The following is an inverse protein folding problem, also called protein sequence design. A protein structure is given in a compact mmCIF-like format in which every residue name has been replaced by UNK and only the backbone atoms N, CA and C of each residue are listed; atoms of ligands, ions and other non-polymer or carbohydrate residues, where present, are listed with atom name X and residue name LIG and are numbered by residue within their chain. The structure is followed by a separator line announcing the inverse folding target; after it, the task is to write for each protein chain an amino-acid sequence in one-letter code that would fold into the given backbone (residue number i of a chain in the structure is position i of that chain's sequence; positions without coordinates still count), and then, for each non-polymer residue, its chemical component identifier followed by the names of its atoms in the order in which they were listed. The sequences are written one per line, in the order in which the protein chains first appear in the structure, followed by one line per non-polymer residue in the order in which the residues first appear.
data_IF_286392920285
#
_entry.id   IF_286392920285
#
_cell.length_a   1.000
_cell.length_b   1.000
_cell.length_c   1.000
_cell.angle_alpha   90.00
_cell.angle_beta   90.00
_cell.angle_gamma   90.00
#
_symmetry.space_group_name_H-M   'P 1'
#
loop_
_entity.id
_entity.type
_entity.pdbx_description
1 polymer ?
#
# COMPACT_ATOMS: atom_id res chain seq x y z
N UNK A 1 9.94 56.57 -29.95
CA UNK A 1 10.86 55.96 -30.96
C UNK A 1 10.70 54.32 -31.42
N UNK A 2 10.28 54.24 -31.68
CA UNK A 2 11.13 52.54 -32.28
C UNK A 2 11.25 50.96 -31.75
N UNK A 3 9.79 50.35 -32.01
CA UNK A 3 9.70 48.90 -31.50
C UNK A 3 11.24 47.91 -31.85
N UNK A 4 11.54 46.92 -31.33
CA UNK A 4 12.13 45.68 -31.82
C UNK A 4 11.56 44.49 -30.84
N UNK A 5 10.78 42.94 -30.70
CA UNK A 5 10.51 42.42 -32.05
C UNK A 5 10.93 41.13 -31.81
N UNK A 6 9.34 39.99 -31.59
CA UNK A 6 9.48 38.67 -31.91
C UNK A 6 10.13 37.56 -31.66
N UNK A 7 9.81 36.30 -31.16
CA UNK A 7 9.28 35.36 -31.85
C UNK A 7 8.07 34.35 -31.16
N UNK A 8 6.97 34.58 -32.10
CA UNK A 8 5.78 33.68 -32.33
C UNK A 8 6.48 32.19 -32.68
N UNK A 9 5.89 31.22 -32.18
CA UNK A 9 5.43 30.05 -33.42
C UNK A 9 4.61 29.17 -32.56
N UNK A 10 3.19 29.64 -32.33
CA UNK A 10 1.56 28.63 -32.41
C UNK A 10 2.33 27.58 -34.12
N UNK A 11 1.89 25.90 -33.68
CA UNK A 11 1.80 25.25 -35.23
C UNK A 11 0.37 24.84 -34.37
N UNK A 12 -0.78 25.66 -35.14
CA UNK A 12 -2.20 24.97 -35.11
C UNK A 12 -2.07 23.96 -36.41
N UNK A 13 -2.37 23.04 -36.14
CA UNK A 13 -2.39 21.91 -37.25
C UNK A 13 -4.18 21.26 -37.42
N UNK A 14 -4.51 22.08 -38.35
CA UNK A 14 -6.38 21.78 -38.70
C UNK A 14 -6.12 20.77 -39.05
N UNK A 15 -6.69 19.66 -38.76
CA UNK A 15 -7.56 18.78 -39.02
C UNK A 15 -8.75 18.29 -39.47
N UNK A 16 -8.83 18.50 -40.86
CA UNK A 16 -10.40 18.71 -41.63
C UNK A 16 -11.20 17.43 -40.94
N UNK A 17 -13.00 17.88 -40.40
CA UNK A 17 -13.33 16.98 -40.25
C UNK A 17 -13.98 16.50 -41.49
N UNK A 18 -13.69 15.01 -42.17
CA UNK A 18 -15.31 14.28 -42.39
C UNK A 18 -16.20 14.00 -42.13
N UNK A 19 -17.44 14.49 -41.79
CA UNK A 19 -18.37 13.63 -41.39
C UNK A 19 -18.70 12.33 -41.53
N UNK A 20 -18.60 11.18 -40.89
CA UNK A 20 -18.82 9.79 -41.21
C UNK A 20 -20.57 10.31 -40.22
N UNK A 21 -21.35 9.56 -40.36
CA UNK A 21 -22.41 9.00 -39.27
C UNK A 21 -22.71 7.43 -39.14
N UNK A 22 -22.09 7.41 -37.82
CA UNK A 22 -22.01 5.91 -37.49
C UNK A 22 -22.02 6.07 -35.73
N UNK A 23 -22.74 5.72 -34.70
CA UNK A 23 -23.04 5.34 -33.82
C UNK A 23 -22.53 4.73 -32.81
N UNK A 24 -21.51 4.89 -32.00
CA UNK A 24 -20.92 3.95 -31.29
C UNK A 24 -20.53 5.35 -29.83
N UNK A 25 -21.22 5.06 -28.93
CA UNK A 25 -20.97 5.21 -27.84
C UNK A 25 -19.44 4.52 -26.96
N UNK A 26 -18.74 5.24 -27.29
CA UNK A 26 -17.53 4.62 -26.73
C UNK A 26 -17.57 5.03 -25.37
N UNK A 27 -18.03 3.80 -24.34
CA UNK A 27 -17.76 4.14 -22.27
C UNK A 27 -16.19 4.19 -22.31
N UNK A 28 -15.79 5.33 -21.81
CA UNK A 28 -14.60 6.07 -21.12
C UNK A 28 -14.06 5.09 -20.60
N UNK A 29 -13.69 3.41 -20.18
CA UNK A 29 -13.09 2.91 -18.85
C UNK A 29 -12.56 4.21 -18.68
N UNK A 30 -11.99 3.98 -17.45
CA UNK A 30 -10.63 4.63 -16.96
C UNK A 30 -9.50 3.75 -17.43
N UNK A 31 -8.67 4.30 -17.92
CA UNK A 31 -7.02 3.76 -18.54
C UNK A 31 -6.74 3.18 -17.44
N UNK A 32 -6.86 1.45 -17.07
CA UNK A 32 -5.82 0.89 -15.98
C UNK A 32 -4.32 1.24 -16.15
N UNK A 33 -3.45 1.98 -16.08
CA UNK A 33 -2.09 1.95 -16.40
C UNK A 33 -1.67 0.76 -16.70
N UNK A 34 -1.12 0.67 -17.97
CA UNK A 34 -0.58 -0.28 -18.82
C UNK A 34 0.77 0.02 -17.74
N UNK A 35 1.00 -1.80 -17.83
CA UNK A 35 2.49 -2.02 -17.16
C UNK A 35 3.62 -1.76 -18.73
N UNK A 36 4.62 -1.31 -18.05
CA UNK A 36 5.22 -0.98 -18.87
C UNK A 36 5.71 -2.04 -19.78
N UNK A 37 5.60 -2.32 -21.22
CA UNK A 37 5.77 -3.35 -22.30
C UNK A 37 7.60 -2.94 -22.59
N UNK A 38 7.95 -3.90 -21.61
CA UNK A 38 9.27 -3.52 -22.14
C UNK A 38 9.49 -3.85 -23.69
N UNK A 39 10.02 -2.87 -24.79
CA UNK A 39 10.33 -3.61 -26.14
C UNK A 39 11.59 -4.78 -26.10
N UNK A 40 11.59 -5.72 -27.05
CA UNK A 40 11.78 -6.89 -27.18
C UNK A 40 13.90 -6.42 -26.89
N UNK A 41 14.17 -6.26 -26.33
CA UNK A 41 16.47 -6.28 -26.26
C UNK A 41 16.51 -5.34 -25.09
N UNK A 42 15.56 -4.94 -24.09
CA UNK A 42 16.63 -4.28 -22.76
C UNK A 42 15.90 -4.54 -21.36
N UNK A 43 15.13 -5.37 -21.29
CA UNK A 43 14.24 -5.27 -19.87
C UNK A 43 15.61 -6.09 -18.95
N UNK A 44 16.04 -5.31 -18.04
CA UNK A 44 16.76 -5.37 -17.14
C UNK A 44 16.44 -6.49 -16.34
N UNK A 45 16.72 -7.59 -16.19
CA UNK A 45 16.40 -8.75 -15.69
C UNK A 45 16.57 -8.10 -13.63
N UNK A 46 15.05 -8.05 -13.80
CA UNK A 46 15.70 -7.60 -12.33
C UNK A 46 14.53 -9.16 -11.84
N UNK A 47 15.81 -8.94 -10.18
CA UNK A 47 15.88 -9.96 -9.07
C UNK A 47 14.69 -10.09 -8.62
N UNK A 48 13.96 -11.47 -8.93
CA UNK A 48 12.58 -11.61 -7.80
C UNK A 48 12.80 -11.38 -6.69
N UNK A 49 11.90 -11.04 -5.91
CA UNK A 49 11.85 -10.82 -4.39
C UNK A 49 10.24 -11.84 -3.84
N UNK A 50 10.44 -12.31 -2.83
CA UNK A 50 9.91 -12.85 -1.79
C UNK A 50 9.30 -12.17 -0.77
N UNK A 51 8.00 -11.65 -0.85
CA UNK A 51 7.33 -10.59 0.27
C UNK A 51 6.61 -10.71 0.77
N UNK A 52 6.28 -11.09 2.08
CA UNK A 52 5.33 -11.33 3.18
C UNK A 52 4.85 -10.51 4.27
N UNK A 53 3.23 -10.42 4.42
CA UNK A 53 2.96 -9.35 5.38
C UNK A 53 2.35 -9.92 6.41
N UNK A 54 2.70 -9.23 7.81
CA UNK A 54 2.12 -10.19 9.16
C UNK A 54 0.82 -9.56 9.33
N UNK A 55 0.05 -10.14 10.23
CA UNK A 55 -1.11 -9.81 10.77
C UNK A 55 -1.08 -7.93 11.33
N UNK A 56 -1.72 -7.15 11.30
CA UNK A 56 -1.61 -6.34 11.74
C UNK A 56 -2.74 -6.16 12.97
N UNK A 57 -2.80 -5.07 13.47
CA UNK A 57 -4.39 -5.08 14.84
C UNK A 57 -4.01 -2.97 14.96
N UNK A 58 -5.33 -3.40 15.06
CA UNK A 58 -5.87 -1.53 15.82
C UNK A 58 -6.32 -1.93 16.86
N UNK A 59 -4.97 -0.78 17.72
CA UNK A 59 -6.06 -0.89 19.09
C UNK A 59 -6.70 0.31 18.85
N UNK A 60 -8.33 0.24 19.34
CA UNK A 60 -9.13 0.87 19.27
C UNK A 60 -9.44 1.85 20.65
N UNK A 61 -8.38 1.82 21.28
CA UNK A 61 -8.48 2.81 22.87
C UNK A 61 -7.63 3.82 22.81
N UNK A 62 -6.17 3.33 21.77
CA UNK A 62 -5.05 4.49 21.49
C UNK A 62 -5.55 4.87 19.88
N UNK A 63 -6.61 4.03 19.12
CA UNK A 63 -6.75 4.52 17.78
C UNK A 63 -5.12 4.44 17.06
N UNK A 64 -4.82 2.99 17.56
CA UNK A 64 -3.63 3.05 17.01
C UNK A 64 -3.36 1.73 16.23
N UNK A 65 -2.63 1.45 14.98
CA UNK A 65 -2.19 0.34 13.80
C UNK A 65 -0.78 0.11 14.77
N UNK A 66 -0.90 -1.49 14.88
CA UNK A 66 0.25 -1.89 16.03
C UNK A 66 1.18 -3.01 14.90
N UNK A 67 1.65 -3.82 15.04
CA UNK A 67 2.23 -4.87 14.04
C UNK A 67 2.26 -4.82 12.59
N UNK A 68 2.45 -3.69 11.72
CA UNK A 68 2.29 -3.34 10.51
C UNK A 68 3.97 -3.72 9.91
N UNK A 69 3.55 -4.87 9.64
CA UNK A 69 5.34 -5.25 9.02
C UNK A 69 5.36 -6.30 7.96
N UNK A 70 6.40 -6.06 7.11
CA UNK A 70 6.63 -6.90 5.90
C UNK A 70 7.93 -7.51 5.96
N UNK A 71 8.16 -8.59 5.39
CA UNK A 71 9.92 -9.27 5.47
C UNK A 71 10.11 -9.71 4.18
N UNK A 72 10.67 -9.10 3.71
CA UNK A 72 11.59 -8.99 2.32
C UNK A 72 12.41 -10.34 2.16
N UNK A 73 12.66 -11.03 1.01
CA UNK A 73 13.58 -11.83 0.62
C UNK A 73 14.37 -12.28 -0.74
N UNK A 74 15.31 -11.39 -0.99
CA UNK A 74 16.03 -11.87 -2.41
C UNK A 74 15.91 -13.58 -3.24
N UNK A 75 14.86 -13.50 -3.66
CA UNK A 75 14.72 -14.86 -4.36
C UNK A 75 15.47 -16.15 -4.84
N UNK A 76 16.80 -15.13 -5.78
CA UNK A 76 17.81 -15.99 -6.29
C UNK A 76 18.90 -16.14 -5.15
N UNK A 77 19.50 -15.48 -4.05
CA UNK A 77 20.12 -15.82 -3.12
C UNK A 77 19.93 -16.30 -2.11
N UNK A 78 18.30 -16.08 -1.55
CA UNK A 78 18.33 -16.51 -0.62
C UNK A 78 18.24 -16.23 0.99
N UNK A 79 18.44 -14.56 1.07
CA UNK A 79 19.14 -14.15 1.52
C UNK A 79 17.68 -12.86 2.20
N UNK A 80 18.02 -12.19 3.35
CA UNK A 80 16.87 -11.09 3.94
C UNK A 80 17.53 -9.76 2.64
N UNK A 81 16.18 -9.45 2.02
CA UNK A 81 16.64 -7.53 1.61
C UNK A 81 17.04 -7.15 2.52
N UNK A 82 17.84 -6.09 2.35
CA UNK A 82 18.11 -5.40 3.60
C UNK A 82 18.23 -3.84 2.60
N UNK A 83 17.69 -2.98 3.34
CA UNK A 83 17.47 -1.44 2.94
C UNK A 83 17.13 -1.22 1.54
N UNK A 84 15.62 -2.33 1.61
CA UNK A 84 14.72 -1.59 0.78
C UNK A 84 13.55 -0.89 1.40
N UNK A 85 12.71 -0.03 0.05
CA UNK A 85 11.87 0.42 0.63
C UNK A 85 10.65 0.00 0.76
N UNK A 86 9.96 -0.30 1.25
CA UNK A 86 8.24 -0.77 1.87
C UNK A 86 7.46 0.38 2.17
N UNK A 87 6.46 0.80 1.57
CA UNK A 87 5.57 1.65 1.69
C UNK A 87 4.57 0.60 2.30
N UNK A 88 3.15 1.05 3.21
CA UNK A 88 2.10 0.03 3.63
C UNK A 88 0.51 0.86 3.29
N UNK A 89 -0.11 0.43 2.45
CA UNK A 89 -1.36 1.61 2.38
C UNK A 89 -2.43 0.37 2.79
N UNK A 90 -3.28 1.20 3.98
CA UNK A 90 -4.24 0.62 3.43
C UNK A 90 -5.14 0.05 2.39
N UNK A 91 -6.01 -1.36 2.71
CA UNK A 91 -6.99 -1.29 1.36
C UNK A 91 -7.50 -0.96 0.10
N UNK A 92 -7.78 0.41 0.87
CA UNK A 92 -8.33 1.54 -0.05
C UNK A 92 -7.34 2.97 -0.59
N UNK A 93 -6.04 2.35 -0.31
CA UNK A 93 -4.92 2.98 -1.33
C UNK A 93 -4.31 4.06 -0.56
N UNK A 94 -5.13 4.15 1.04
CA UNK A 94 -4.43 5.49 1.93
C UNK A 94 -3.09 4.72 2.56
N UNK A 95 -1.85 5.71 2.52
CA UNK A 95 -0.99 5.66 2.67
C UNK A 95 -0.68 5.45 4.08
N UNK A 96 -0.57 4.55 4.82
CA UNK A 96 -0.08 4.16 6.73
C UNK A 96 1.06 4.55 6.81
N UNK A 97 2.02 4.58 5.90
CA UNK A 97 3.70 5.28 6.46
C UNK A 97 4.77 4.18 5.36
N UNK A 98 6.04 4.47 5.64
CA UNK A 98 6.84 3.34 4.79
C UNK A 98 8.30 3.06 6.23
N UNK A 99 8.95 1.95 6.23
CA UNK A 99 10.06 1.80 6.47
C UNK A 99 11.01 1.12 5.20
N UNK A 100 12.28 1.11 5.69
CA UNK A 100 13.34 0.42 4.91
C UNK A 100 13.53 -1.13 6.17
N UNK A 101 14.18 -1.95 5.11
CA UNK A 101 14.21 -3.22 5.62
C UNK A 101 15.60 -3.17 6.44
N UNK A 102 15.22 -4.18 7.97
CA UNK A 102 16.86 -3.98 8.37
C UNK A 102 17.56 -5.25 7.90
N UNK A 103 18.67 -5.48 8.60
CA UNK A 103 19.74 -6.71 8.87
C UNK A 103 18.36 -8.04 8.61
N UNK A 104 17.77 -8.45 8.69
CA UNK A 104 16.51 -9.14 8.83
C UNK A 104 15.78 -8.97 7.74
N UNK A 105 15.58 -8.57 6.81
CA UNK A 105 14.64 -7.87 5.77
C UNK A 105 13.60 -7.35 5.95
N UNK A 106 13.14 -7.07 7.36
CA UNK A 106 11.84 -6.70 8.06
C UNK A 106 11.97 -5.09 8.25
N UNK A 107 10.76 -4.96 7.49
CA UNK A 107 10.18 -3.25 7.15
C UNK A 107 8.98 -3.60 8.75
N UNK A 108 9.24 -2.56 9.35
CA UNK A 108 7.52 -2.48 10.71
C UNK A 108 7.10 -0.72 10.51
N UNK A 109 5.69 -0.64 10.88
CA UNK A 109 5.49 0.59 11.33
C UNK A 109 4.45 0.51 12.18
N UNK A 110 4.03 1.52 12.52
CA UNK A 110 2.94 2.17 13.87
C UNK A 110 2.54 3.43 13.25
N UNK A 111 1.31 3.06 13.29
CA UNK A 111 0.32 4.89 12.77
C UNK A 111 -0.86 4.90 13.36
N UNK A 112 -0.73 5.84 13.67
CA UNK A 112 -2.19 6.65 14.25
C UNK A 112 -3.65 6.44 13.32
N UNK A 113 -4.83 6.01 13.68
CA UNK A 113 -5.98 5.59 12.62
C UNK A 113 -6.87 6.97 13.62
N UNK A 114 -7.67 7.21 12.76
CA UNK A 114 -8.65 8.13 12.91
C UNK A 114 -10.01 7.64 12.04
N UNK A 115 -10.75 6.58 13.03
CA UNK A 115 -12.12 6.12 12.56
C UNK A 115 -13.42 6.71 12.19
N UNK A 116 -12.97 7.96 11.04
CA UNK A 116 -14.04 8.44 10.50
C UNK A 116 -14.80 7.54 10.01
N UNK A 117 -15.90 8.19 8.67
CA UNK A 117 -17.01 6.95 7.80
C UNK A 117 -16.31 6.52 7.20
N UNK A 118 -16.71 5.03 6.92
CA UNK A 118 -15.82 4.20 6.01
C UNK A 118 -14.23 3.85 6.16
N UNK A 119 -13.69 4.53 7.37
CA UNK A 119 -12.38 4.04 7.86
C UNK A 119 -12.25 2.28 8.42
N UNK A 120 -13.67 2.03 9.24
CA UNK A 120 -13.18 0.90 9.98
C UNK A 120 -13.51 -0.13 8.37
N UNK A 121 -14.12 0.00 7.28
CA UNK A 121 -14.36 -1.14 6.43
C UNK A 121 -13.26 -1.29 5.88
N UNK A 122 -12.49 0.03 5.41
CA UNK A 122 -11.09 0.03 4.88
C UNK A 122 -10.00 -0.82 5.88
N UNK A 123 -10.23 -0.45 7.08
CA UNK A 123 -9.38 -1.39 7.73
C UNK A 123 -9.55 -3.07 7.95
N UNK A 124 -10.87 -3.04 7.84
CA UNK A 124 -10.80 -4.63 7.75
C UNK A 124 -10.11 -5.72 6.89
N UNK A 125 -10.81 -4.69 5.63
CA UNK A 125 -9.99 -5.30 4.48
C UNK A 125 -8.90 -5.65 4.34
N UNK A 126 -7.58 -5.15 5.56
CA UNK A 126 -6.56 -5.12 5.42
C UNK A 126 -5.47 -4.35 5.04
N UNK A 127 -4.48 -4.55 4.93
CA UNK A 127 -3.43 -3.58 4.39
C UNK A 127 -2.79 -4.24 3.08
N UNK A 128 -2.09 -3.35 2.25
CA UNK A 128 -1.31 -3.57 1.37
C UNK A 128 0.56 -3.65 1.45
N UNK A 129 1.29 -4.12 1.98
CA UNK A 129 3.01 -4.08 2.11
C UNK A 129 3.50 -3.61 0.25
N UNK A 130 4.10 -2.64 0.15
CA UNK A 130 4.62 -2.86 -1.18
C UNK A 130 5.55 -2.53 -1.65
N UNK A 131 6.63 -2.90 -1.86
CA UNK A 131 8.10 -2.91 -1.89
C UNK A 131 8.48 -1.89 -3.44
N UNK A 132 9.41 -0.73 -3.41
CA UNK A 132 9.06 0.19 -4.39
C UNK A 132 9.70 -0.26 -5.24
N UNK A 133 10.87 -1.37 -5.57
CA UNK A 133 11.95 -1.67 -6.66
C UNK A 133 13.14 -0.54 -6.07
N UNK A 134 14.43 -1.15 -6.78
CA UNK A 134 15.67 -0.45 -6.12
C UNK A 134 16.26 -0.40 -7.95
N UNK A 135 15.67 -0.99 -8.80
CA UNK A 135 16.46 -0.67 -10.41
C UNK A 135 16.97 -1.95 -10.40
N UNK A 136 17.33 -2.78 -9.16
CA UNK A 136 18.11 -4.32 -9.18
C UNK A 136 16.68 -5.36 -8.90
N UNK A 137 15.39 -5.12 -8.02
CA UNK A 137 14.76 -5.98 -7.35
C UNK A 137 13.43 -5.48 -7.95
N UNK A 138 12.32 -6.46 -8.33
CA UNK A 138 11.27 -6.09 -9.33
C UNK A 138 10.10 -5.22 -7.88
N UNK A 139 9.48 -4.35 -8.17
CA UNK A 139 8.27 -4.18 -7.18
C UNK A 139 7.56 -5.50 -7.16
N UNK A 140 6.95 -5.63 -6.05
CA UNK A 140 6.12 -6.36 -5.24
C UNK A 140 5.65 -6.36 -4.18
N UNK A 141 4.47 -6.89 -4.27
CA UNK A 141 3.47 -6.07 -2.66
C UNK A 141 2.64 -7.63 -2.22
N UNK A 142 2.26 -7.62 -0.68
CA UNK A 142 1.54 -8.68 -0.42
C UNK A 142 0.82 -7.81 1.09
N UNK A 143 -0.37 -8.78 0.58
CA UNK A 143 -1.45 -8.33 1.52
C UNK A 143 -1.35 -8.91 2.69
N UNK A 144 -1.92 -8.23 3.81
CA UNK A 144 -2.32 -8.97 5.52
C UNK A 144 -3.31 -8.20 5.94
N UNK A 145 -4.10 -9.21 6.68
CA UNK A 145 -5.66 -8.81 7.60
C UNK A 145 -4.90 -8.00 8.94
N UNK A 146 -5.98 -6.59 9.11
CA UNK A 146 -6.07 -6.03 10.46
C UNK A 146 -6.65 -6.85 11.51
N UNK A 147 -6.77 -7.27 12.72
CA UNK A 147 -7.47 -7.42 13.42
C UNK A 147 -7.69 -6.14 14.32
N UNK A 148 -8.84 -6.55 15.03
CA UNK A 148 -9.42 -5.16 15.53
C UNK A 148 -9.32 -5.08 17.14
N UNK A 149 -8.30 -4.85 18.21
CA UNK A 149 -8.38 -5.16 20.01
C UNK A 149 -8.11 -3.94 20.62
N UNK A 150 -8.66 -4.17 21.60
CA UNK A 150 -8.18 -3.28 22.88
C UNK A 150 -7.02 -3.65 23.53
N UNK A 151 -6.07 -3.97 23.13
CA UNK A 151 -4.67 -3.74 23.85
C UNK A 151 -4.56 -5.05 25.07
N UNK A 152 -5.04 -6.27 24.91
CA UNK A 152 -4.59 -7.55 24.87
C UNK A 152 -2.85 -7.71 24.29
N UNK A 153 -2.08 -6.74 24.86
CA UNK A 153 -0.71 -7.25 24.79
C UNK A 153 -0.34 -8.54 25.35
N UNK A 154 0.09 -9.12 23.91
CA UNK A 154 1.25 -10.54 23.73
C UNK A 154 0.65 -11.28 25.06
N UNK A 155 0.24 -12.75 24.88
CA UNK A 155 0.65 -13.86 25.42
C UNK A 155 0.05 -14.81 24.45
N UNK A 156 0.69 -16.60 24.53
CA UNK A 156 0.34 -17.29 23.88
C UNK A 156 -1.00 -17.43 24.44
N UNK A 157 -1.78 -18.94 23.63
CA UNK A 157 -3.23 -19.63 23.83
C UNK A 157 -2.86 -19.90 25.07
N UNK A 158 -3.71 -19.88 26.38
CA UNK A 158 -4.42 -20.04 26.78
C UNK A 158 -5.60 -20.09 28.07
N UNK A 159 -5.37 -18.81 28.58
CA UNK A 159 -5.53 -18.16 30.01
C UNK A 159 -6.08 -16.72 29.79
N UNK A 160 -6.34 -15.79 28.73
CA UNK A 160 -6.12 -14.69 28.70
C UNK A 160 -7.94 -14.57 28.72
N UNK A 161 -8.92 -15.17 28.94
CA UNK A 161 -10.66 -15.17 28.92
C UNK A 161 -10.69 -14.27 29.93
N UNK A 162 -10.00 -14.51 31.44
CA UNK A 162 -10.68 -14.68 32.60
C UNK A 162 -10.15 -12.96 33.33
N UNK A 163 -9.72 -12.28 32.58
CA UNK A 163 -8.83 -11.11 33.00
C UNK A 163 -9.98 -9.78 32.40
N UNK A 164 -10.21 -10.00 30.80
CA UNK A 164 -10.96 -8.89 30.67
C UNK A 164 -12.43 -8.85 30.92
N UNK A 165 -12.91 -9.78 31.93
CA UNK A 165 -14.09 -10.19 31.88
C UNK A 165 -14.95 -10.53 33.14
N UNK A 166 -14.34 -9.85 34.36
CA UNK A 166 -15.23 -10.57 35.55
C UNK A 166 -15.29 -9.43 36.42
N UNK A 167 -15.76 -8.05 36.52
CA UNK A 167 -16.42 -7.40 37.67
C UNK A 167 -17.27 -7.83 38.29
N UNK A 168 -16.97 -8.44 39.61
CA UNK A 168 -18.19 -9.09 40.46
C UNK A 168 -19.43 -7.88 40.71
N UNK A 169 -20.28 -7.76 40.40
CA UNK A 169 -21.31 -7.05 40.68
C UNK A 169 -22.07 -7.26 41.87
N UNK A 170 -21.41 -6.34 42.76
CA UNK A 170 -22.10 -6.48 44.30
C UNK A 170 -23.75 -6.09 44.55
N UNK A 171 -24.59 -7.56 44.29
CA UNK A 171 -25.81 -7.10 44.74
C UNK A 171 -26.12 -7.86 46.24
N UNK A 172 -25.63 -6.31 46.55
CA UNK A 172 -26.00 -6.20 48.55
C UNK A 172 -26.42 -4.73 48.89
N UNK A 173 -28.00 -5.12 48.09
CA UNK A 173 -28.51 -4.31 49.14
C UNK A 173 -29.98 -4.44 48.62
#
# INVERSE_FOLDING_TARGET
MKLSGNRVAQLAAVAVSTLSLGTIVASATPAMAQPPICGETDCPSLKPVGLSASQGTLNVTDMQLENITATATDMVTGRPLVGALIRFYTSGGRLLGSAYTNYNGIAGITASENLGPGTIQELLNGYDAVLVGDGVHIATSAHAPITIGTDCATTPPSDRRLKCAVVPVDSSR
#
